data_IF_661053433486
#
_entry.id   IF_661053433486
#
_cell.length_a   1.000
_cell.length_b   1.000
_cell.length_c   1.000
_cell.angle_alpha   90.00
_cell.angle_beta   90.00
_cell.angle_gamma   90.00
#
_symmetry.space_group_name_H-M   'P 1'
#
loop_
_entity.id
_entity.type
_entity.pdbx_description
1 polymer ?
#
# COMPACT_ATOMS: atom_id res chain seq x y z
N UNK A 1 22.79 -4.93 -7.41
CA UNK A 1 22.43 -6.18 -7.64
C UNK A 1 22.00 -6.32 -5.77
N UNK A 2 20.88 -6.26 -5.06
CA UNK A 2 20.60 -5.73 -3.86
C UNK A 2 20.06 -7.09 -3.26
N UNK A 3 20.06 -7.48 -1.59
CA UNK A 3 19.53 -8.88 -0.99
C UNK A 3 18.49 -9.28 -1.31
N UNK A 4 17.50 -8.42 -2.19
CA UNK A 4 16.41 -9.03 -2.88
C UNK A 4 16.54 -9.56 -4.40
N UNK A 5 17.65 -9.56 -4.83
CA UNK A 5 18.23 -9.36 -6.27
C UNK A 5 17.59 -8.89 -7.46
N UNK A 6 16.88 -7.47 -6.93
CA UNK A 6 16.88 -6.60 -7.56
C UNK A 6 17.63 -5.41 -8.19
N UNK A 7 17.29 -5.55 -9.31
CA UNK A 7 18.26 -4.02 -10.18
C UNK A 7 17.73 -2.92 -9.44
N UNK A 8 18.94 -2.20 -9.26
CA UNK A 8 18.91 -0.60 -8.88
C UNK A 8 17.75 0.28 -8.98
N UNK A 9 16.91 0.36 -10.55
CA UNK A 9 15.41 0.44 -10.40
C UNK A 9 14.47 0.41 -9.76
N UNK A 10 14.38 -1.00 -9.60
CA UNK A 10 13.23 -2.46 -8.84
C UNK A 10 13.40 -1.82 -7.21
N UNK A 11 14.46 -1.56 -7.18
CA UNK A 11 15.34 -1.33 -5.83
C UNK A 11 14.73 -0.17 -5.17
N UNK A 12 15.02 0.56 -5.82
CA UNK A 12 14.70 2.34 -5.55
C UNK A 12 12.93 2.53 -5.78
N UNK A 13 11.81 1.94 -6.55
CA UNK A 13 10.53 1.52 -6.52
C UNK A 13 10.35 0.64 -5.15
N UNK A 14 10.79 0.01 -5.10
CA UNK A 14 10.31 -1.30 -3.43
C UNK A 14 10.59 0.06 -2.50
N UNK A 15 11.13 0.78 -2.10
CA UNK A 15 11.69 1.46 -1.55
C UNK A 15 11.12 2.76 -0.86
N UNK A 16 10.87 3.70 -2.34
CA UNK A 16 9.27 4.73 -2.30
C UNK A 16 7.88 3.82 -1.68
N UNK A 17 8.04 2.73 -2.23
CA UNK A 17 6.50 2.22 -2.50
C UNK A 17 6.72 1.73 -0.79
N UNK A 18 7.30 1.54 0.02
CA UNK A 18 7.38 0.95 1.55
C UNK A 18 7.36 2.50 1.94
N UNK A 19 8.21 3.72 1.87
CA UNK A 19 8.02 5.21 2.82
C UNK A 19 5.99 5.65 2.35
N UNK A 20 5.94 5.21 1.07
CA UNK A 20 4.36 5.75 0.72
C UNK A 20 3.62 5.22 1.52
N UNK A 21 3.61 3.47 2.13
CA UNK A 21 2.76 2.96 2.88
C UNK A 21 3.31 2.91 4.24
N UNK A 22 3.89 4.00 5.23
CA UNK A 22 4.79 4.36 6.68
C UNK A 22 5.37 2.76 6.84
N UNK A 23 5.77 1.97 5.85
CA UNK A 23 6.93 0.33 6.20
C UNK A 23 8.28 0.92 6.39
N UNK A 24 8.62 1.58 7.41
CA UNK A 24 9.70 2.67 7.84
C UNK A 24 10.75 1.85 8.05
N UNK A 25 10.53 0.67 9.00
CA UNK A 25 11.49 -0.92 9.03
C UNK A 25 12.05 -1.76 7.72
N UNK A 26 11.52 -1.48 7.21
CA UNK A 26 12.19 -2.12 5.24
C UNK A 26 12.30 -1.00 4.59
N UNK A 27 12.74 0.16 4.67
CA UNK A 27 12.97 1.46 3.57
C UNK A 27 14.16 1.76 4.34
N UNK A 28 15.05 1.49 3.50
CA UNK A 28 16.53 2.12 3.40
C UNK A 28 16.76 3.27 3.07
N UNK A 29 15.93 4.20 2.49
CA UNK A 29 15.94 6.03 2.97
C UNK A 29 15.36 6.05 4.06
N UNK A 30 14.41 5.91 4.34
CA UNK A 30 14.11 5.39 5.63
C UNK A 30 14.96 5.48 7.26
N UNK A 31 15.80 4.52 7.16
CA UNK A 31 16.24 4.14 7.78
C UNK A 31 17.48 5.28 8.74
N UNK A 32 17.88 4.94 9.47
CA UNK A 32 18.54 6.26 10.56
C UNK A 32 17.63 7.69 10.16
N UNK A 33 16.77 7.66 9.57
CA UNK A 33 15.84 9.50 9.74
C UNK A 33 15.11 9.30 11.22
N UNK A 34 14.80 10.49 11.83
CA UNK A 34 14.40 10.40 13.00
C UNK A 34 12.80 10.43 12.42
N UNK A 35 11.90 9.81 13.63
CA UNK A 35 10.81 9.95 13.88
C UNK A 35 10.29 10.99 13.26
N UNK A 36 10.36 12.20 13.94
CA UNK A 36 9.89 13.47 13.36
C UNK A 36 9.84 13.97 11.61
N UNK A 37 10.95 13.48 11.30
CA UNK A 37 11.00 14.00 10.02
C UNK A 37 10.32 12.73 8.64
N UNK A 38 10.05 11.64 8.99
CA UNK A 38 9.54 10.48 8.65
C UNK A 38 8.43 10.62 7.75
N UNK A 39 7.42 11.92 8.32
CA UNK A 39 6.30 11.91 7.44
C UNK A 39 6.60 13.29 6.58
N UNK A 40 7.62 13.93 6.76
CA UNK A 40 8.27 14.97 5.79
C UNK A 40 8.95 14.39 4.88
N UNK A 41 9.46 13.26 4.73
CA UNK A 41 10.43 12.31 4.07
C UNK A 41 9.52 11.57 3.10
N UNK A 42 8.22 11.24 3.42
CA UNK A 42 6.98 10.52 2.86
C UNK A 42 6.46 12.17 1.68
N UNK A 43 6.19 12.80 2.55
CA UNK A 43 5.53 13.97 1.68
C UNK A 43 6.54 14.44 0.51
N UNK A 44 8.00 14.49 0.71
CA UNK A 44 8.69 14.39 -0.45
C UNK A 44 8.94 13.47 -1.77
N UNK A 45 8.26 12.18 -0.69
CA UNK A 45 8.76 10.92 -2.35
C UNK A 45 6.93 11.06 -2.67
N UNK A 46 6.02 11.67 -1.96
CA UNK A 46 4.80 11.56 -2.67
C UNK A 46 4.53 12.78 -3.61
N UNK A 47 5.42 13.90 -3.38
CA UNK A 47 5.75 15.18 -3.99
C UNK A 47 6.14 14.73 -5.29
N UNK A 48 7.24 14.05 -5.36
CA UNK A 48 8.36 13.45 -6.42
C UNK A 48 7.60 12.63 -7.29
N UNK A 49 7.24 11.68 -7.06
CA UNK A 49 6.87 10.33 -7.79
C UNK A 49 5.08 9.86 -7.66
N UNK A 50 4.51 10.73 -6.68
CA UNK A 50 3.04 10.39 -6.50
C UNK A 50 2.93 9.86 -6.03
N UNK A 51 1.57 9.26 -5.39
CA UNK A 51 0.62 8.43 -4.08
C UNK A 51 0.41 7.19 -4.75
N UNK A 52 0.67 6.19 -6.40
CA UNK A 52 0.30 5.50 -6.31
C UNK A 52 1.46 4.44 -6.06
N UNK A 53 1.68 3.12 -6.09
CA UNK A 53 2.30 2.69 -6.26
C UNK A 53 3.24 1.72 -7.13
N UNK A 54 4.29 1.65 -7.53
CA UNK A 54 4.74 1.00 -8.45
C UNK A 54 5.32 -0.32 -8.45
N UNK A 55 5.17 -0.63 -7.10
CA UNK A 55 6.01 -2.05 -7.11
C UNK A 55 5.22 -2.91 -6.46
N UNK A 56 4.66 -2.39 -4.78
CA UNK A 56 3.97 -3.15 -3.78
C UNK A 56 2.36 -3.38 -4.84
N UNK A 57 1.64 -4.35 -4.13
CA UNK A 57 0.38 -4.48 -4.97
C UNK A 57 -0.30 -3.94 -3.72
N UNK A 58 -1.40 -2.94 -3.97
CA UNK A 58 -2.00 -2.18 -3.26
C UNK A 58 -3.12 -3.23 -2.23
N UNK A 59 -2.98 -3.39 -0.68
CA UNK A 59 -3.44 -4.36 -0.04
C UNK A 59 -5.30 -4.16 -0.38
N UNK A 60 -5.66 -5.24 -0.74
CA UNK A 60 -7.05 -5.05 -1.26
C UNK A 60 -8.14 -4.24 -0.20
N UNK A 61 -9.09 -3.56 -0.23
CA UNK A 61 -10.00 -2.95 0.82
C UNK A 61 -10.91 -4.03 0.94
N UNK A 62 -10.91 -5.05 1.76
CA UNK A 62 -11.70 -6.52 1.96
C UNK A 62 -13.05 -5.74 2.18
N UNK A 63 -14.03 -5.69 0.61
CA UNK A 63 -15.45 -5.52 0.74
C UNK A 63 -16.01 -5.96 2.17
N UNK A 64 -16.60 -5.64 2.68
CA UNK A 64 -17.90 -5.63 3.90
C UNK A 64 -18.48 -6.79 2.84
N UNK A 65 -19.17 -7.90 3.35
CA UNK A 65 -19.96 -8.69 2.49
C UNK A 65 -21.35 -8.05 3.55
N UNK A 66 -21.79 -7.49 2.36
CA UNK A 66 -23.44 -6.62 3.02
C UNK A 66 -24.35 -8.41 2.85
N UNK A 67 -24.80 -9.02 4.27
CA UNK A 67 -25.37 -10.01 4.11
C UNK A 67 -27.18 -9.57 3.86
N UNK A 68 -27.31 -9.36 3.08
CA UNK A 68 -28.75 -8.73 2.44
C UNK A 68 -29.48 -10.40 2.63
N UNK A 69 -30.27 -10.06 3.92
CA UNK A 69 -30.96 -11.31 4.17
C UNK A 69 -32.74 -11.25 3.10
N UNK A 70 -32.29 -12.02 2.00
CA UNK A 70 -33.46 -12.12 1.07
C UNK A 70 -34.64 -12.67 1.96
N UNK A 71 -36.06 -12.02 2.33
CA UNK A 71 -36.78 -12.66 2.68
C UNK A 71 -37.85 -13.52 1.99
N UNK A 72 -37.90 -14.76 1.77
CA UNK A 72 -38.61 -15.34 0.59
C UNK A 72 -40.14 -15.04 0.92
N UNK A 73 -40.93 -14.22 -0.07
CA UNK A 73 -42.47 -14.11 0.16
C UNK A 73 -43.38 -15.32 -0.58
N UNK A 74 -43.54 -15.94 0.13
CA UNK A 74 -44.54 -16.69 -0.35
C UNK A 74 -45.51 -16.17 -1.21
N UNK A 75 -45.82 -17.05 -2.41
CA UNK A 75 -46.35 -16.44 -3.18
C UNK A 75 -47.57 -17.76 -4.37
N UNK A 76 -48.31 -18.40 -3.91
CA UNK A 76 -48.74 -19.03 -4.57
C UNK A 76 -49.37 -19.07 -5.83
N UNK A 77 -49.13 -19.68 -6.83
CA UNK A 77 -50.10 -19.37 -8.53
C UNK A 77 -50.63 -20.90 -8.69
N UNK A 78 -51.77 -21.01 -8.70
CA UNK A 78 -52.94 -21.43 -9.11
C UNK A 78 -53.15 -21.31 -10.90
#
# INVERSE_FOLDING_TARGET
>A
MNDLSLCEECAGKLDRDLIRQLDWDYSVTAFGVPASKLEELRGQVVAQYGKELEFIAPKEKKKKKNHRHKKKGSGKIR
#
